data_IF_180048570541
#
_entry.id   IF_180048570541
#
_cell.length_a   1.000
_cell.length_b   1.000
_cell.length_c   1.000
_cell.angle_alpha   90.00
_cell.angle_beta   90.00
_cell.angle_gamma   90.00
#
_symmetry.space_group_name_H-M   'P 1'
#
loop_
_entity.id
_entity.type
_entity.pdbx_description
1 polymer ?
#
# COMPACT_ATOMS: atom_id res chain seq x y z
N UNK A 1 -43.83 68.51 -15.66
CA UNK A 1 -43.12 67.03 -16.14
C UNK A 1 -41.79 67.73 -15.41
N UNK A 2 -41.25 66.93 -14.69
CA UNK A 2 -39.59 67.01 -14.37
C UNK A 2 -39.02 66.18 -15.50
N UNK A 3 -37.71 66.64 -15.72
CA UNK A 3 -36.62 66.00 -16.78
C UNK A 3 -36.17 64.96 -16.19
N UNK A 4 -35.69 63.90 -16.60
CA UNK A 4 -35.00 62.60 -16.23
C UNK A 4 -33.76 62.54 -17.37
N UNK A 5 -32.68 62.42 -16.29
CA UNK A 5 -31.42 62.62 -17.17
C UNK A 5 -30.83 60.84 -17.64
N UNK A 6 -30.57 60.27 -18.44
CA UNK A 6 -29.98 59.48 -18.85
C UNK A 6 -28.79 59.10 -18.43
N UNK A 7 -27.67 58.22 -18.46
CA UNK A 7 -26.17 58.20 -18.44
C UNK A 7 -25.76 56.60 -18.83
N UNK A 8 -24.79 56.06 -19.89
CA UNK A 8 -24.49 54.86 -20.34
C UNK A 8 -25.14 54.40 -21.18
N UNK A 9 -26.11 55.32 -22.02
CA UNK A 9 -27.18 54.26 -22.71
C UNK A 9 -27.44 54.84 -24.42
N UNK A 10 -26.83 56.14 -24.36
CA UNK A 10 -26.67 56.90 -25.78
C UNK A 10 -25.59 57.78 -26.22
N UNK A 11 -24.12 57.94 -25.94
CA UNK A 11 -23.42 58.95 -26.60
C UNK A 11 -24.06 60.69 -26.82
N UNK A 12 -25.34 60.20 -27.61
CA UNK A 12 -25.80 61.43 -27.83
C UNK A 12 -27.23 61.68 -27.48
N UNK A 13 -27.73 61.25 -25.98
CA UNK A 13 -28.52 61.21 -25.70
C UNK A 13 -28.14 61.71 -23.77
N UNK A 14 -27.19 60.89 -23.52
CA UNK A 14 -26.35 61.22 -21.72
C UNK A 14 -26.47 62.36 -21.79
N UNK A 15 -26.93 62.90 -20.66
CA UNK A 15 -26.99 64.18 -19.79
C UNK A 15 -27.28 65.01 -20.70
N UNK A 16 -28.75 64.65 -21.25
CA UNK A 16 -29.18 65.70 -21.92
C UNK A 16 -30.99 65.53 -21.13
N UNK A 17 -31.77 66.51 -20.95
CA UNK A 17 -33.24 66.31 -19.96
C UNK A 17 -34.33 65.41 -20.92
N UNK A 18 -34.69 64.70 -20.88
CA UNK A 18 -35.49 64.01 -21.53
C UNK A 18 -36.91 63.85 -20.69
N UNK A 19 -37.76 63.69 -21.35
CA UNK A 19 -39.73 64.05 -20.79
C UNK A 19 -40.01 62.69 -21.06
N UNK A 20 -39.79 61.59 -19.97
CA UNK A 20 -40.34 60.29 -20.30
C UNK A 20 -42.00 60.43 -20.23
N UNK A 21 -42.78 60.05 -21.59
CA UNK A 21 -44.27 60.21 -20.67
C UNK A 21 -44.86 58.65 -19.91
N UNK A 22 -43.66 57.47 -19.84
CA UNK A 22 -44.12 56.35 -18.76
C UNK A 22 -43.60 56.66 -17.52
N UNK A 23 -44.49 56.18 -16.57
CA UNK A 23 -43.91 56.48 -15.25
C UNK A 23 -43.12 55.23 -14.95
N UNK A 24 -43.30 54.21 -15.78
CA UNK A 24 -42.01 53.13 -15.39
C UNK A 24 -40.66 53.66 -15.36
N UNK A 25 -40.26 54.45 -16.33
CA UNK A 25 -38.83 54.56 -15.97
C UNK A 25 -38.48 55.66 -14.72
N UNK A 26 -39.47 56.59 -14.28
CA UNK A 26 -39.70 57.00 -12.96
C UNK A 26 -39.28 56.06 -11.72
N UNK A 27 -39.43 55.14 -11.84
CA UNK A 27 -39.29 54.25 -10.55
C UNK A 27 -37.48 53.77 -10.85
N UNK A 28 -37.13 53.75 -12.30
CA UNK A 28 -35.70 53.98 -12.74
C UNK A 28 -34.69 54.89 -11.98
N UNK A 29 -34.96 55.47 -12.38
CA UNK A 29 -34.55 57.22 -11.84
C UNK A 29 -33.75 57.30 -10.79
N UNK A 30 -32.60 57.55 -10.37
CA UNK A 30 -32.15 57.93 -8.67
C UNK A 30 -33.39 58.51 -8.24
N UNK A 31 -33.55 58.32 -6.99
CA UNK A 31 -34.37 59.57 -6.05
C UNK A 31 -33.60 60.71 -5.78
N UNK A 32 -32.12 60.63 -5.45
CA UNK A 32 -32.01 61.68 -5.25
C UNK A 32 -31.41 62.54 -6.40
N UNK A 33 -30.28 62.24 -7.78
CA UNK A 33 -30.22 62.89 -8.43
C UNK A 33 -31.15 63.00 -9.80
N UNK A 34 -32.13 61.99 -10.11
CA UNK A 34 -32.85 61.85 -11.32
C UNK A 34 -32.15 61.05 -11.91
N UNK A 35 -31.22 60.74 -12.17
CA UNK A 35 -30.79 60.20 -13.04
C UNK A 35 -30.98 58.32 -13.28
N UNK A 36 -31.25 58.29 -14.54
CA UNK A 36 -31.51 56.96 -14.63
C UNK A 36 -29.87 56.55 -15.22
N UNK A 37 -29.69 55.51 -14.39
CA UNK A 37 -27.87 54.66 -15.53
C UNK A 37 -28.34 53.43 -15.49
N UNK A 38 -27.12 53.08 -16.26
CA UNK A 38 -27.49 51.26 -16.56
C UNK A 38 -27.59 49.89 -15.46
N UNK A 39 -26.56 50.62 -13.86
CA UNK A 39 -27.10 49.67 -13.21
C UNK A 39 -27.48 50.60 -12.04
N UNK A 40 -28.88 50.32 -11.64
CA UNK A 40 -28.90 50.80 -9.97
C UNK A 40 -29.72 49.86 -9.25
N UNK A 41 -29.37 50.46 -8.39
CA UNK A 41 -29.40 49.91 -6.77
C UNK A 41 -30.90 50.04 -6.19
N UNK A 42 -31.75 49.26 -6.04
CA UNK A 42 -33.05 49.55 -5.35
C UNK A 42 -32.73 48.50 -3.58
N UNK A 43 -33.10 50.05 -2.90
CA UNK A 43 -32.66 49.53 -1.49
C UNK A 43 -33.95 48.99 -0.75
N UNK A 44 -33.53 48.58 0.38
CA UNK A 44 -35.11 47.71 1.45
C UNK A 44 -36.29 48.65 1.50
N UNK A 45 -36.00 50.02 1.75
CA UNK A 45 -36.88 50.96 2.10
C UNK A 45 -37.62 52.14 0.51
N UNK A 46 -37.38 50.81 -0.28
CA UNK A 46 -38.38 51.15 -2.01
C UNK A 46 -37.70 52.30 -2.84
N UNK A 47 -36.56 52.86 -2.20
CA UNK A 47 -35.60 54.27 -3.05
C UNK A 47 -34.46 53.41 -3.90
N UNK A 48 -34.36 54.14 -5.04
CA UNK A 48 -33.64 53.74 -5.80
C UNK A 48 -32.29 54.88 -6.42
N UNK A 49 -31.54 54.20 -6.22
CA UNK A 49 -29.68 55.02 -6.37
C UNK A 49 -28.71 54.53 -7.22
N UNK A 50 -28.37 55.64 -8.29
CA UNK A 50 -27.97 55.15 -9.49
C UNK A 50 -25.99 54.81 -8.69
N UNK A 51 -25.14 54.20 -9.00
CA UNK A 51 -23.57 53.64 -8.67
C UNK A 51 -23.38 54.24 -7.65
N UNK A 52 -23.24 55.64 -8.19
CA UNK A 52 -22.48 56.84 -7.43
C UNK A 52 -22.98 57.20 -6.40
N UNK A 53 -24.74 57.46 -6.71
CA UNK A 53 -25.42 57.98 -5.20
C UNK A 53 -25.40 56.61 -4.16
N UNK A 54 -25.39 55.44 -4.73
CA UNK A 54 -25.27 54.26 -3.58
C UNK A 54 -23.60 54.13 -2.93
N UNK A 55 -22.86 54.29 -3.89
CA UNK A 55 -21.39 54.53 -2.87
C UNK A 55 -21.05 54.81 -2.09
N UNK A 56 -21.59 56.45 -2.37
CA UNK A 56 -21.10 57.37 -1.49
C UNK A 56 -22.47 57.27 -0.31
N UNK A 57 -23.47 57.11 -0.21
CA UNK A 57 -24.25 56.16 1.01
C UNK A 57 -23.84 55.25 1.69
N UNK A 58 -22.94 54.24 1.16
CA UNK A 58 -22.58 53.37 1.96
C UNK A 58 -20.85 53.95 2.32
N UNK A 59 -20.27 54.87 1.50
CA UNK A 59 -19.37 55.26 2.73
C UNK A 59 -19.63 56.17 3.58
N UNK A 60 -21.01 56.67 4.04
CA UNK A 60 -21.43 57.72 4.73
C UNK A 60 -22.47 56.51 5.73
N UNK A 61 -22.21 55.36 6.20
CA UNK A 61 -22.91 54.62 6.79
C UNK A 61 -23.65 54.01 6.73
N UNK A 62 -24.38 53.64 5.43
CA UNK A 62 -25.17 52.44 4.56
C UNK A 62 -26.42 53.01 4.88
N UNK A 63 -26.94 54.08 5.16
CA UNK A 63 -28.43 54.59 5.31
C UNK A 63 -28.88 54.89 4.23
N UNK A 64 -29.89 55.31 3.92
CA UNK A 64 -30.55 55.87 2.82
C UNK A 64 -30.69 57.33 3.54
N UNK A 65 -30.62 57.98 2.38
CA UNK A 65 -30.56 59.51 2.47
C UNK A 65 -31.84 60.38 2.85
N UNK A 66 -32.70 59.75 2.25
CA UNK A 66 -34.30 60.47 2.46
C UNK A 66 -34.93 60.09 3.19
N UNK A 67 -34.91 58.68 4.18
CA UNK A 67 -35.59 58.16 4.96
C UNK A 67 -34.64 57.91 6.12
N UNK A 68 -33.25 57.75 6.16
CA UNK A 68 -32.02 56.89 7.15
C UNK A 68 -32.22 55.82 7.25
N UNK A 69 -33.22 54.97 6.79
CA UNK A 69 -33.20 53.39 7.07
C UNK A 69 -32.08 52.89 6.85
N UNK A 70 -31.31 51.76 7.45
CA UNK A 70 -29.95 51.35 7.16
C UNK A 70 -30.35 50.06 6.27
N UNK A 71 -29.01 50.05 5.12
CA UNK A 71 -29.25 49.38 4.06
C UNK A 71 -28.13 48.12 4.18
N UNK A 72 -28.09 46.89 3.59
CA UNK A 72 -27.34 46.31 3.57
C UNK A 72 -27.29 45.47 2.11
N UNK A 73 -26.17 45.37 1.63
CA UNK A 73 -25.19 45.08 0.27
C UNK A 73 -26.49 43.33 0.11
N UNK A 74 -26.54 42.53 1.12
CA UNK A 74 -27.43 41.56 0.58
C UNK A 74 -28.93 41.79 0.43
N UNK A 75 -29.13 42.82 0.73
CA UNK A 75 -30.67 43.07 0.93
C UNK A 75 -30.90 44.15 0.00
N UNK A 76 -30.06 44.39 -1.00
CA UNK A 76 -30.50 45.54 -2.10
C UNK A 76 -30.44 44.66 -3.29
N UNK A 77 -31.78 45.32 -4.05
CA UNK A 77 -31.90 44.67 -5.60
C UNK A 77 -30.69 45.51 -6.46
N UNK A 78 -29.91 44.65 -7.12
CA UNK A 78 -29.40 45.24 -8.03
C UNK A 78 -30.76 45.28 -9.78
N UNK A 79 -30.69 46.41 -10.53
CA UNK A 79 -31.46 46.08 -11.71
C UNK A 79 -30.28 46.57 -12.72
N UNK A 80 -30.15 45.99 -13.81
CA UNK A 80 -29.67 46.43 -15.11
C UNK A 80 -31.07 46.71 -15.93
N UNK A 81 -30.49 47.98 -16.16
CA UNK A 81 -31.50 48.43 -17.58
C UNK A 81 -30.89 48.47 -18.53
N UNK A 82 -31.40 47.65 -19.81
CA UNK A 82 -30.79 47.52 -20.76
C UNK A 82 -30.77 48.57 -21.49
N UNK A 83 -30.23 49.12 -22.69
CA UNK A 83 -29.92 50.28 -23.35
C UNK A 83 -31.56 49.96 -25.00
N UNK A 84 -31.55 48.97 -24.97
CA UNK A 84 -32.84 48.60 -25.92
C UNK A 84 -33.91 48.87 -25.27
N UNK A 85 -34.11 48.89 -23.67
CA UNK A 85 -35.40 48.73 -23.45
C UNK A 85 -35.62 50.54 -22.92
N UNK A 86 -34.77 51.61 -22.88
CA UNK A 86 -34.54 52.74 -22.41
C UNK A 86 -35.00 53.76 -24.01
N UNK A 87 -34.63 53.26 -25.14
CA UNK A 87 -34.26 53.79 -26.37
C UNK A 87 -35.75 53.61 -26.83
N UNK A 88 -36.62 52.58 -26.38
CA UNK A 88 -37.37 52.21 -26.85
C UNK A 88 -38.89 53.22 -26.36
N UNK A 89 -38.29 53.56 -25.24
CA UNK A 89 -39.22 54.03 -24.26
C UNK A 89 -39.81 55.64 -25.36
N UNK A 90 -40.91 56.46 -24.53
CA UNK A 90 -41.81 57.37 -25.21
C UNK A 90 -41.23 58.17 -24.34
N UNK A 91 -40.93 59.52 -25.34
CA UNK A 91 -40.41 60.74 -24.77
C UNK A 91 -40.91 61.70 -25.17
N UNK A 92 -40.88 63.04 -24.81
CA UNK A 92 -40.92 64.31 -25.65
C UNK A 92 -40.14 64.87 -25.53
N UNK A 93 -39.86 65.87 -26.78
CA UNK A 93 -38.96 66.89 -26.93
C UNK A 93 -38.74 67.20 -26.09
N UNK A 94 -37.26 67.81 -25.50
CA UNK A 94 -36.64 68.74 -24.55
C UNK A 94 -37.14 69.76 -24.55
N UNK A 95 -37.79 70.37 -25.93
CA UNK A 95 -37.97 71.65 -26.58
C UNK A 95 -39.84 71.70 -26.19
N UNK A 96 -40.11 70.70 -25.49
CA UNK A 96 -42.24 71.01 -25.36
C UNK A 96 -42.54 72.12 -24.07
N UNK A 97 -41.24 72.74 -23.59
CA UNK A 97 -41.74 73.93 -22.46
C UNK A 97 -41.66 74.66 -23.91
N UNK A 98 -41.06 75.05 -24.68
CA UNK A 98 -41.11 76.00 -26.22
C UNK A 98 -42.56 75.74 -27.16
N UNK A 99 -43.28 75.01 -26.73
CA UNK A 99 -44.14 74.56 -27.75
C UNK A 99 -43.59 73.06 -28.94
N UNK A 100 -42.90 72.86 -28.73
CA UNK A 100 -42.56 71.52 -29.66
C UNK A 100 -43.63 70.19 -29.06
N UNK A 101 -44.44 69.86 -30.10
CA UNK A 101 -45.33 69.14 -29.95
C UNK A 101 -44.99 67.32 -30.03
N UNK A 102 -43.88 66.80 -30.37
CA UNK A 102 -42.88 66.01 -30.13
C UNK A 102 -43.35 64.93 -29.12
N UNK A 103 -43.59 63.65 -29.80
CA UNK A 103 -43.70 62.43 -28.82
C UNK A 103 -43.34 61.22 -29.65
N UNK A 104 -42.32 60.51 -29.08
CA UNK A 104 -41.82 59.54 -29.69
C UNK A 104 -40.73 58.99 -28.94
N UNK A 105 -40.32 57.30 -29.76
CA UNK A 105 -39.47 56.89 -28.97
C UNK A 105 -38.10 57.91 -28.88
N UNK A 106 -37.49 57.49 -28.01
CA UNK A 106 -35.72 57.84 -27.33
C UNK A 106 -34.95 58.00 -28.51
N UNK A 107 -34.67 56.84 -28.99
CA UNK A 107 -33.94 56.85 -30.10
C UNK A 107 -34.48 57.31 -31.36
N UNK A 108 -35.71 57.88 -31.82
CA UNK A 108 -35.71 58.77 -32.91
C UNK A 108 -35.60 60.38 -32.37
N UNK A 109 -35.33 60.57 -31.04
CA UNK A 109 -35.13 61.87 -30.56
C UNK A 109 -33.93 62.60 -31.25
N UNK A 110 -32.89 61.98 -31.60
CA UNK A 110 -31.87 62.69 -32.44
C UNK A 110 -32.14 63.54 -33.53
N UNK A 111 -32.91 61.93 -34.52
CA UNK A 111 -33.19 62.85 -36.03
C UNK A 111 -34.33 64.04 -36.08
N UNK A 112 -35.59 64.02 -34.89
CA UNK A 112 -36.39 64.72 -34.32
C UNK A 112 -35.36 66.23 -34.18
N UNK A 113 -34.20 66.11 -33.19
CA UNK A 113 -33.37 67.87 -33.00
C UNK A 113 -33.22 68.08 -34.13
N UNK A 114 -32.48 67.40 -34.97
CA UNK A 114 -31.80 68.05 -36.28
C UNK A 114 -33.26 68.79 -37.15
N UNK A 115 -34.29 68.60 -36.73
CA UNK A 115 -35.21 68.98 -37.46
C UNK A 115 -36.22 69.67 -36.73
N UNK A 116 -35.94 70.08 -35.20
CA UNK A 116 -37.06 70.69 -34.33
C UNK A 116 -37.36 72.28 -34.65
N UNK A 117 -38.44 73.36 -34.86
CA UNK A 117 -38.54 74.70 -34.99
C UNK A 117 -38.26 75.24 -34.06
N UNK A 118 -38.34 74.75 -32.54
CA UNK A 118 -38.35 75.08 -31.01
C UNK A 118 -37.04 75.38 -30.68
N UNK A 119 -35.94 75.07 -31.39
CA UNK A 119 -34.39 75.43 -30.45
C UNK A 119 -34.71 76.57 -30.11
N UNK A 120 -34.16 76.88 -28.81
CA UNK A 120 -33.78 78.49 -28.51
C UNK A 120 -32.37 78.52 -28.99
N UNK A 121 -31.81 80.01 -29.01
CA UNK A 121 -30.92 80.13 -29.48
C UNK A 121 -30.47 81.71 -28.65
N UNK A 122 -29.21 81.41 -28.93
CA UNK A 122 -29.27 83.24 -28.02
C UNK A 122 -28.64 84.46 -29.51
N UNK A 123 -29.66 85.28 -29.20
CA UNK A 123 -29.43 86.80 -30.37
C UNK A 123 -28.15 87.19 -30.16
N UNK A 124 -27.90 87.47 -31.59
CA UNK A 124 -26.65 87.55 -31.16
C UNK A 124 -26.28 89.25 -31.02
N UNK A 125 -27.76 90.06 -31.02
CA UNK A 125 -27.79 91.31 -30.97
C UNK A 125 -27.62 91.81 -29.62
N UNK A 126 -28.82 90.76 -28.54
CA UNK A 126 -28.61 91.38 -27.21
C UNK A 126 -28.31 89.99 -26.36
N UNK A 127 -28.30 88.82 -26.95
CA UNK A 127 -27.88 87.84 -26.30
C UNK A 127 -29.07 86.79 -25.83
N UNK A 128 -30.56 87.67 -25.49
CA UNK A 128 -31.87 86.84 -24.94
C UNK A 128 -31.68 85.43 -25.85
N UNK A 129 -32.48 84.97 -25.46
CA UNK A 129 -32.68 83.86 -25.38
C UNK A 129 -34.43 84.07 -26.37
N UNK A 130 -34.01 83.69 -27.64
CA UNK A 130 -35.15 83.71 -28.42
C UNK A 130 -34.98 82.55 -29.25
N UNK A 131 -36.75 81.76 -29.79
CA UNK A 131 -37.07 80.74 -30.48
C UNK A 131 -36.51 80.53 -31.73
N UNK A 132 -35.83 79.98 -32.35
CA UNK A 132 -35.32 79.83 -33.89
C UNK A 132 -35.77 80.28 -34.83
N UNK A 133 -37.45 80.08 -35.06
CA UNK A 133 -38.10 80.52 -35.73
C UNK A 133 -38.43 82.15 -35.65
N UNK A 134 -38.58 82.62 -34.30
CA UNK A 134 -38.84 83.74 -34.23
C UNK A 134 -37.41 84.90 -34.67
N UNK A 135 -36.41 84.85 -34.29
CA UNK A 135 -35.00 85.13 -34.44
C UNK A 135 -34.98 86.30 -35.09
N UNK A 136 -35.35 86.18 -35.98
CA UNK A 136 -35.07 87.04 -37.51
C UNK A 136 -36.52 88.15 -37.54
N UNK A 137 -37.41 87.72 -36.36
CA UNK A 137 -38.84 88.83 -35.96
C UNK A 137 -37.66 89.86 -35.27
N UNK A 138 -37.68 89.03 -34.17
CA UNK A 138 -36.36 89.76 -32.75
C UNK A 138 -35.91 90.64 -33.18
N UNK A 139 -35.01 90.62 -34.19
CA UNK A 139 -33.62 91.31 -34.66
C UNK A 139 -34.04 92.25 -35.60
N UNK A 140 -35.37 92.36 -36.23
CA UNK A 140 -36.11 93.60 -37.21
C UNK A 140 -36.52 94.37 -36.10
N UNK A 141 -37.47 93.82 -34.99
CA UNK A 141 -38.51 94.35 -34.28
C UNK A 141 -37.43 95.04 -33.11
N UNK A 142 -36.44 95.20 -33.12
CA UNK A 142 -35.42 95.85 -32.37
C UNK A 142 -34.90 95.45 -31.14
N UNK A 143 -35.26 93.42 -30.98
CA UNK A 143 -34.75 93.42 -30.00
C UNK A 143 -35.59 93.67 -28.22
N UNK A 144 -36.72 94.54 -28.57
CA UNK A 144 -37.55 95.15 -27.25
C UNK A 144 -39.01 94.42 -26.71
N UNK A 145 -38.53 93.64 -27.68
CA UNK A 145 -40.03 92.45 -26.59
C UNK A 145 -39.55 91.76 -25.50
N UNK A 146 -39.88 92.30 -24.38
CA UNK A 146 -40.27 91.63 -23.20
C UNK A 146 -41.31 90.48 -23.14
N UNK A 147 -40.94 89.36 -24.02
CA UNK A 147 -41.93 87.87 -23.82
C UNK A 147 -40.81 86.79 -24.25
N UNK A 148 -40.40 86.76 -22.69
CA UNK A 148 -39.73 85.20 -22.62
C UNK A 148 -39.50 85.12 -21.36
N UNK A 149 -40.51 84.60 -20.28
CA UNK A 149 -39.65 83.59 -18.95
C UNK A 149 -38.30 83.36 -19.24
N UNK A 150 -37.65 83.71 -18.14
CA UNK A 150 -36.58 82.95 -18.04
C UNK A 150 -35.98 81.58 -17.95
N UNK A 151 -35.99 80.78 -19.19
CA UNK A 151 -35.22 79.63 -19.11
C UNK A 151 -34.08 79.68 -18.38
N UNK A 152 -33.26 78.81 -17.33
CA UNK A 152 -32.30 78.71 -16.85
C UNK A 152 -31.07 78.52 -18.23
N UNK A 153 -30.48 79.81 -18.96
CA UNK A 153 -29.78 78.98 -19.89
C UNK A 153 -28.40 79.13 -18.72
N UNK A 154 -27.50 77.40 -18.69
CA UNK A 154 -25.99 77.21 -18.68
C UNK A 154 -25.00 78.01 -19.43
N UNK A 155 -24.88 78.97 -18.72
CA UNK A 155 -23.79 79.82 -18.47
C UNK A 155 -22.65 79.98 -19.72
N UNK A 156 -23.04 80.67 -20.88
CA UNK A 156 -22.26 80.81 -22.37
C UNK A 156 -21.14 81.56 -21.90
N UNK A 157 -19.80 80.66 -21.44
CA UNK A 157 -18.86 82.14 -20.82
C UNK A 157 -18.24 82.99 -22.09
N UNK A 158 -18.27 84.14 -21.66
CA UNK A 158 -17.30 84.72 -22.97
C UNK A 158 -15.82 84.31 -22.99
N UNK A 159 -15.74 83.71 -23.90
CA UNK A 159 -13.97 83.05 -24.32
C UNK A 159 -13.16 84.54 -24.41
N UNK A 160 -12.26 84.81 -23.52
CA UNK A 160 -10.91 85.75 -23.72
C UNK A 160 -10.45 84.63 -24.05
N UNK A 161 -9.77 85.29 -25.51
CA UNK A 161 -9.18 84.61 -26.18
C UNK A 161 -7.57 84.69 -26.35
N UNK A 162 -7.63 85.62 -25.36
CA UNK A 162 -5.79 85.52 -24.71
C UNK A 162 -5.44 84.17 -23.54
N UNK A 163 -6.64 84.24 -22.70
CA UNK A 163 -6.76 82.89 -21.76
C UNK A 163 -6.87 81.70 -22.39
N UNK A 164 -7.50 81.56 -23.52
CA UNK A 164 -7.50 80.45 -24.86
C UNK A 164 -6.27 80.02 -25.30
N UNK A 165 -5.43 81.06 -26.08
CA UNK A 165 -3.90 81.02 -26.08
C UNK A 165 -2.92 80.27 -25.23
N UNK A 166 -2.97 81.24 -24.00
CA UNK A 166 -1.92 80.18 -22.95
C UNK A 166 -1.88 78.69 -22.70
N UNK A 167 -3.53 78.89 -22.18
CA UNK A 167 -4.18 77.21 -21.98
C UNK A 167 -3.70 76.34 -22.65
N UNK A 168 -4.26 76.90 -24.49
CA UNK A 168 -3.59 76.10 -26.03
C UNK A 168 -2.10 75.91 -25.82
N UNK A 169 -1.35 77.20 -25.40
CA UNK A 169 0.57 76.62 -24.76
C UNK A 169 0.67 75.89 -24.15
N UNK A 170 0.24 76.05 -22.99
CA UNK A 170 0.46 74.95 -21.80
C UNK A 170 -0.08 73.53 -21.72
N UNK A 171 -0.95 73.53 -22.44
CA UNK A 171 -1.52 71.95 -23.22
C UNK A 171 -0.86 71.27 -24.31
N UNK A 172 -0.26 72.15 -25.13
CA UNK A 172 0.93 71.62 -26.24
C UNK A 172 2.26 71.13 -25.47
N UNK A 173 2.38 72.37 -24.14
CA UNK A 173 3.92 71.63 -23.56
C UNK A 173 3.73 70.26 -22.64
N UNK A 174 2.54 69.87 -22.22
CA UNK A 174 2.20 68.79 -21.74
C UNK A 174 1.96 67.67 -21.96
N UNK A 175 1.68 67.86 -23.46
CA UNK A 175 1.31 66.90 -24.48
C UNK A 175 2.67 66.51 -24.64
N UNK A 176 3.92 67.61 -25.08
CA UNK A 176 5.15 67.38 -25.68
C UNK A 176 5.67 66.05 -24.44
N UNK A 177 5.36 67.21 -23.13
CA UNK A 177 6.25 65.81 -21.66
C UNK A 177 5.40 64.60 -21.97
N UNK A 178 4.48 64.04 -22.41
CA UNK A 178 3.47 63.05 -22.36
C UNK A 178 4.27 62.43 -23.22
N UNK A 179 4.30 62.67 -24.77
CA UNK A 179 5.00 62.00 -25.93
C UNK A 179 6.60 61.78 -24.86
N UNK A 180 7.27 62.32 -24.39
CA UNK A 180 8.57 62.21 -24.56
C UNK A 180 8.56 61.11 -23.21
N UNK A 181 7.74 61.05 -22.30
CA UNK A 181 7.82 60.01 -21.53
C UNK A 181 6.98 58.52 -21.67
N UNK A 182 6.48 58.67 -22.83
CA UNK A 182 6.03 57.48 -23.60
C UNK A 182 6.47 56.88 -24.52
N UNK A 183 7.90 57.34 -25.04
CA UNK A 183 8.57 57.43 -25.92
C UNK A 183 10.13 56.56 -25.04
N UNK A 184 10.37 57.32 -23.72
CA UNK A 184 11.16 56.42 -22.31
C UNK A 184 10.44 55.11 -22.32
N UNK A 185 9.49 55.17 -22.05
CA UNK A 185 8.38 53.84 -21.80
C UNK A 185 8.83 53.26 -22.76
N UNK A 186 8.23 53.39 -23.65
CA UNK A 186 8.80 52.52 -24.94
C UNK A 186 10.10 51.75 -24.92
N UNK A 187 11.24 52.81 -24.83
CA UNK A 187 12.21 52.39 -24.70
C UNK A 187 12.57 51.39 -23.68
N UNK A 188 12.35 51.79 -22.58
CA UNK A 188 12.74 50.72 -21.42
C UNK A 188 12.00 49.54 -21.27
N UNK A 189 10.58 49.70 -22.15
CA UNK A 189 10.16 48.41 -22.27
C UNK A 189 10.80 47.37 -23.73
N UNK A 190 10.98 47.75 -24.33
CA UNK A 190 12.02 46.97 -25.42
C UNK A 190 13.34 46.63 -24.87
N UNK A 191 14.01 47.59 -23.88
CA UNK A 191 15.01 46.93 -23.20
C UNK A 191 14.54 45.56 -22.37
N UNK A 192 13.71 45.96 -21.68
CA UNK A 192 12.98 44.91 -20.69
C UNK A 192 12.42 43.60 -21.50
N UNK A 193 11.96 43.57 -22.82
CA UNK A 193 11.59 42.54 -23.25
C UNK A 193 12.90 41.85 -23.88
N UNK A 194 14.11 42.38 -24.04
CA UNK A 194 15.63 42.00 -24.58
C UNK A 194 15.97 41.15 -23.42
N UNK A 195 15.80 41.65 -22.43
CA UNK A 195 16.71 41.06 -20.91
C UNK A 195 16.13 40.03 -20.68
N UNK A 196 15.02 40.15 -20.92
CA UNK A 196 13.73 38.64 -20.09
C UNK A 196 14.27 37.80 -21.79
N UNK A 197 14.40 37.96 -22.85
CA UNK A 197 14.90 36.89 -23.84
C UNK A 197 16.25 36.63 -23.46
N UNK A 198 17.09 36.71 -23.32
CA UNK A 198 18.24 36.64 -22.96
C UNK A 198 18.29 36.01 -21.48
N UNK A 199 17.41 36.32 -20.37
CA UNK A 199 17.62 35.34 -19.67
C UNK A 199 16.96 34.01 -19.21
N UNK A 200 15.80 34.26 -19.95
CA UNK A 200 15.44 32.82 -21.05
C UNK A 200 16.01 31.81 -21.64
N UNK A 201 17.03 32.23 -22.77
CA UNK A 201 17.85 31.84 -23.17
C UNK A 201 18.77 31.15 -22.64
N UNK A 202 19.26 31.49 -21.58
CA UNK A 202 20.59 31.03 -20.37
C UNK A 202 20.04 30.36 -19.57
N UNK A 203 18.87 30.95 -19.12
CA UNK A 203 18.14 29.38 -18.21
C UNK A 203 17.92 27.98 -18.94
N UNK A 204 17.17 28.04 -20.65
CA UNK A 204 16.99 26.78 -21.29
C UNK A 204 18.53 26.27 -21.42
N UNK A 205 19.36 27.14 -21.92
CA UNK A 205 20.35 26.29 -22.10
C UNK A 205 21.07 25.55 -20.55
N UNK A 206 21.42 26.01 -19.49
CA UNK A 206 21.41 25.33 -18.42
C UNK A 206 20.64 24.93 -17.87
N UNK A 207 19.37 24.38 -18.26
CA UNK A 207 17.67 23.18 -17.92
C UNK A 207 18.80 21.77 -19.23
N UNK A 208 19.04 22.65 -20.41
CA UNK A 208 19.47 21.57 -21.20
C UNK A 208 20.57 20.86 -20.48
N UNK A 209 21.80 21.81 -20.77
CA UNK A 209 22.92 21.03 -19.72
C UNK A 209 23.24 20.69 -18.88
N UNK A 210 21.99 20.69 -17.93
CA UNK A 210 21.70 19.86 -16.26
C UNK A 210 21.06 18.48 -16.98
N UNK A 211 19.99 18.50 -17.91
CA UNK A 211 19.42 17.42 -18.12
C UNK A 211 20.01 16.13 -18.85
N UNK A 212 21.29 17.04 -19.58
CA UNK A 212 21.85 15.99 -20.50
C UNK A 212 23.01 15.31 -19.59
N UNK A 213 23.84 16.12 -18.00
CA UNK A 213 24.17 15.03 -16.90
C UNK A 213 23.66 14.11 -16.74
N UNK A 214 22.44 14.68 -16.29
CA UNK A 214 21.61 13.49 -15.53
C UNK A 214 21.45 12.63 -15.84
N UNK A 215 21.10 12.88 -17.53
CA UNK A 215 20.88 11.35 -19.02
C UNK A 215 22.43 10.81 -18.34
N UNK A 216 23.08 11.00 -18.72
CA UNK A 216 24.83 10.24 -18.71
C UNK A 216 25.01 9.52 -17.18
N UNK A 217 24.38 10.37 -16.06
CA UNK A 217 24.36 9.82 -15.11
C UNK A 217 23.80 8.75 -14.53
N UNK A 218 22.08 8.61 -15.07
CA UNK A 218 21.08 7.51 -14.66
C UNK A 218 21.98 6.31 -16.17
N UNK A 219 22.44 7.18 -17.50
CA UNK A 219 22.98 5.57 -18.37
C UNK A 219 24.26 4.62 -17.75
N UNK A 220 24.97 5.92 -17.14
CA UNK A 220 25.71 5.13 -15.80
C UNK A 220 25.91 4.41 -15.12
N UNK A 221 24.62 5.02 -14.00
CA UNK A 221 23.99 3.68 -12.93
C UNK A 221 23.38 2.44 -13.68
N UNK A 222 22.84 2.75 -15.14
CA UNK A 222 21.98 1.52 -15.64
C UNK A 222 23.00 0.39 -16.15
N UNK A 223 24.38 0.86 -16.39
CA UNK A 223 25.60 -0.12 -16.69
C UNK A 223 26.30 -0.63 -15.51
N UNK A 224 26.02 0.07 -14.23
CA UNK A 224 26.49 -0.61 -12.96
C UNK A 224 25.22 -1.09 -12.76
N UNK A 225 24.31 -1.08 -12.84
CA UNK A 225 23.31 -2.00 -12.24
C UNK A 225 23.27 -3.27 -12.84
N UNK A 226 23.06 -3.56 -14.33
CA UNK A 226 23.84 -4.68 -15.37
C UNK A 226 24.27 -5.55 -15.11
N UNK A 227 25.58 -4.62 -14.32
CA UNK A 227 27.10 -5.36 -14.59
C UNK A 227 26.75 -6.56 -12.98
N UNK A 228 26.54 -5.45 -11.98
CA UNK A 228 25.96 -5.81 -10.41
C UNK A 228 25.01 -7.27 -10.82
N UNK A 229 24.11 -7.22 -11.66
CA UNK A 229 22.73 -8.47 -11.76
C UNK A 229 24.33 -9.76 -12.74
N UNK A 230 24.62 -9.59 -13.27
CA UNK A 230 25.45 -10.40 -13.98
C UNK A 230 26.46 -11.41 -12.91
N UNK A 231 27.15 -10.13 -11.94
CA UNK A 231 28.19 -10.87 -11.26
C UNK A 231 27.33 -11.78 -9.84
N UNK A 232 25.75 -10.97 -9.61
CA UNK A 232 25.15 -11.87 -9.20
C UNK A 232 24.82 -13.25 -9.58
N UNK A 233 24.56 -12.86 -10.51
CA UNK A 233 23.75 -14.38 -11.29
C UNK A 233 25.50 -15.42 -11.65
N UNK A 234 26.33 -14.79 -11.67
CA UNK A 234 28.07 -15.28 -12.11
C UNK A 234 28.24 -16.35 -10.67
N UNK A 235 27.90 -15.46 -9.36
CA UNK A 235 28.23 -15.86 -7.97
C UNK A 235 27.14 -16.80 -7.44
N UNK A 236 25.94 -17.41 -8.23
CA UNK A 236 24.65 -17.91 -7.65
C UNK A 236 25.23 -18.98 -8.67
N UNK A 237 25.60 -19.28 -9.54
CA UNK A 237 26.34 -20.21 -10.68
C UNK A 237 27.58 -21.32 -9.69
N UNK A 238 28.05 -20.28 -8.93
CA UNK A 238 29.43 -20.89 -8.38
C UNK A 238 29.05 -21.41 -7.19
N UNK A 239 28.02 -20.88 -6.40
CA UNK A 239 27.46 -21.32 -5.44
C UNK A 239 27.07 -23.12 -5.49
N UNK A 240 26.13 -22.79 -6.45
CA UNK A 240 25.45 -23.73 -7.12
C UNK A 240 26.16 -25.18 -7.36
N UNK A 241 27.61 -24.61 -8.09
CA UNK A 241 28.28 -25.76 -8.88
C UNK A 241 29.46 -26.40 -7.67
N UNK A 242 29.43 -25.38 -6.54
CA UNK A 242 30.11 -26.07 -4.87
C UNK A 242 28.93 -26.98 -4.38
N UNK A 243 27.67 -26.54 -4.63
CA UNK A 243 27.09 -27.06 -3.24
C UNK A 243 26.72 -28.91 -4.09
N UNK A 244 26.78 -28.25 -5.40
CA UNK A 244 26.67 -30.13 -6.71
C UNK A 244 27.47 -30.70 -5.90
N UNK A 245 29.39 -29.92 -5.92
CA UNK A 245 30.34 -30.99 -6.10
C UNK A 245 30.53 -31.57 -4.23
N UNK A 246 30.07 -31.22 -3.49
CA UNK A 246 30.24 -30.94 -2.30
C UNK A 246 28.77 -32.15 -1.76
N UNK A 247 27.75 -32.39 -2.88
CA UNK A 247 27.08 -33.55 -2.93
C UNK A 247 27.49 -34.80 -3.22
N UNK A 248 27.90 -34.83 -4.48
CA UNK A 248 28.86 -35.91 -5.16
C UNK A 248 29.83 -36.53 -4.37
N UNK A 249 30.34 -35.62 -3.04
CA UNK A 249 31.39 -36.11 -2.62
C UNK A 249 31.01 -36.78 -1.36
N UNK A 250 29.76 -36.37 -0.87
CA UNK A 250 29.04 -37.27 0.50
C UNK A 250 28.44 -37.87 -0.02
N UNK A 251 27.69 -38.59 -1.36
CA UNK A 251 27.18 -39.90 -1.78
C UNK A 251 28.38 -40.92 -2.10
N UNK A 252 29.57 -40.31 -2.84
CA UNK A 252 30.96 -41.15 -2.68
C UNK A 252 30.98 -41.66 -0.80
N UNK A 253 30.87 -40.86 -0.22
CA UNK A 253 31.63 -40.89 0.93
C UNK A 253 30.40 -42.36 1.52
N UNK A 254 29.03 -41.90 1.87
CA UNK A 254 28.01 -42.60 2.02
C UNK A 254 28.03 -44.13 1.54
N UNK A 255 28.39 -44.23 0.12
CA UNK A 255 28.67 -45.53 -0.78
C UNK A 255 29.98 -46.13 -0.05
N UNK A 256 30.92 -45.34 -0.18
CA UNK A 256 32.11 -46.07 0.71
C UNK A 256 32.12 -46.58 1.80
N UNK A 257 31.32 -46.05 3.22
CA UNK A 257 30.55 -46.52 4.17
C UNK A 257 29.68 -47.46 4.08
N UNK A 258 28.82 -47.37 3.42
CA UNK A 258 27.77 -48.60 3.08
C UNK A 258 28.70 -50.02 2.93
N UNK A 259 29.89 -50.27 1.67
CA UNK A 259 30.50 -50.90 1.51
C UNK A 259 30.83 -51.43 2.78
N UNK A 260 32.22 -50.75 3.59
CA UNK A 260 33.06 -51.05 4.35
C UNK A 260 31.54 -51.89 5.78
N UNK A 261 30.59 -51.01 5.84
CA UNK A 261 29.58 -51.71 7.03
C UNK A 261 29.29 -53.18 6.16
N UNK A 262 29.16 -53.40 5.31
CA UNK A 262 28.85 -54.67 4.69
C UNK A 262 29.66 -55.63 4.42
N UNK A 263 30.97 -55.16 4.39
CA UNK A 263 32.11 -55.80 4.66
C UNK A 263 32.58 -56.25 6.19
N UNK A 264 32.23 -55.46 6.79
CA UNK A 264 31.80 -55.62 8.95
C UNK A 264 30.99 -56.72 8.86
N UNK A 265 30.04 -56.73 8.22
CA UNK A 265 28.77 -57.82 8.56
C UNK A 265 29.11 -59.33 8.04
N UNK A 266 29.62 -59.08 7.01
CA UNK A 266 29.47 -60.38 6.27
C UNK A 266 31.14 -61.24 6.73
N UNK A 267 32.10 -60.19 6.69
CA UNK A 267 33.52 -60.49 7.15
C UNK A 267 34.01 -61.47 9.02
N UNK A 268 33.85 -59.95 8.78
CA UNK A 268 33.78 -59.34 10.70
C UNK A 268 33.36 -60.34 11.49
N UNK A 269 31.69 -60.08 11.63
CA UNK A 269 30.79 -61.21 12.50
C UNK A 269 31.13 -62.70 11.98
N UNK A 270 31.26 -62.84 10.83
CA UNK A 270 31.33 -64.14 10.38
C UNK A 270 32.20 -65.20 10.84
N UNK A 271 33.66 -64.23 10.67
CA UNK A 271 34.89 -64.48 11.81
C UNK A 271 34.82 -64.75 13.05
N UNK A 272 34.14 -63.72 13.31
CA UNK A 272 34.13 -63.58 14.92
C UNK A 272 33.30 -65.01 15.52
N UNK A 273 32.06 -65.35 14.61
CA UNK A 273 31.03 -66.08 15.59
C UNK A 273 31.55 -67.60 15.00
N UNK A 274 32.74 -67.73 14.18
CA UNK A 274 33.19 -69.33 13.63
C UNK A 274 34.44 -69.44 14.63
N UNK A 275 35.34 -68.14 15.51
CA UNK A 275 36.22 -68.27 16.02
C UNK A 275 35.60 -68.56 17.52
N UNK A 276 34.60 -67.96 18.13
CA UNK A 276 33.44 -67.87 19.62
C UNK A 276 32.81 -69.72 19.15
N UNK A 277 32.64 -69.96 17.93
CA UNK A 277 31.79 -71.35 18.09
C UNK A 277 33.13 -72.46 18.16
N UNK A 278 34.47 -72.69 17.68
CA UNK A 278 35.35 -73.21 17.59
C UNK A 278 36.07 -73.31 19.37
N UNK A 279 36.11 -71.88 20.16
CA UNK A 279 36.47 -71.77 21.77
C UNK A 279 35.44 -72.55 22.04
N UNK A 280 34.09 -72.18 21.91
CA UNK A 280 33.17 -72.75 22.87
C UNK A 280 32.82 -74.43 22.53
N UNK A 281 33.12 -74.99 21.14
CA UNK A 281 33.32 -76.34 21.40
C UNK A 281 34.59 -76.94 21.82
N UNK A 282 35.87 -76.28 21.89
CA UNK A 282 36.83 -76.85 23.23
C UNK A 282 36.65 -76.65 24.53
N UNK A 283 36.06 -75.95 24.63
CA UNK A 283 35.81 -75.63 26.33
C UNK A 283 34.73 -76.59 27.08
N UNK A 284 33.38 -76.94 25.35
CA UNK A 284 32.78 -77.89 26.20
C UNK A 284 33.42 -79.50 26.24
N UNK A 285 34.54 -79.60 25.39
CA UNK A 285 35.03 -80.51 25.08
C UNK A 285 36.01 -80.81 26.36
N UNK A 286 36.75 -79.85 26.80
CA UNK A 286 37.90 -79.48 27.82
C UNK A 286 36.98 -79.77 28.97
N UNK A 287 36.36 -79.66 28.95
CA UNK A 287 34.81 -79.46 30.47
C UNK A 287 34.47 -80.92 30.70
N UNK A 288 34.04 -81.70 29.50
CA UNK A 288 32.94 -82.65 29.24
C UNK A 288 33.90 -83.61 29.51
N UNK A 289 35.57 -83.65 28.82
CA UNK A 289 36.64 -84.81 29.35
C UNK A 289 36.86 -84.54 30.86
N UNK A 290 37.03 -83.79 31.71
CA UNK A 290 37.56 -83.48 32.60
C UNK A 290 35.90 -83.97 33.36
N UNK A 291 35.01 -83.54 33.28
CA UNK A 291 34.02 -84.33 34.41
C UNK A 291 33.66 -86.02 33.77
N UNK A 292 34.23 -86.27 32.63
CA UNK A 292 33.92 -87.90 32.73
C UNK A 292 35.60 -88.16 33.10
N UNK A 293 36.27 -88.01 33.22
CA UNK A 293 37.37 -88.26 34.20
C UNK A 293 37.39 -88.41 35.73
N UNK A 294 36.73 -87.53 36.17
CA UNK A 294 36.57 -86.95 37.60
C UNK A 294 35.62 -88.20 38.14
N UNK A 295 34.31 -88.28 37.20
CA UNK A 295 33.28 -89.61 37.67
C UNK A 295 33.41 -91.14 36.99
N UNK A 296 34.71 -91.02 36.25
CA UNK A 296 35.68 -92.85 36.22
C UNK A 296 36.26 -92.95 37.65
N UNK A 297 37.01 -91.80 37.71
CA UNK A 297 37.77 -91.54 38.99
C UNK A 297 37.09 -92.15 39.95
N UNK A 298 36.12 -91.06 40.62
CA UNK A 298 34.60 -91.86 41.45
C UNK A 298 34.28 -93.23 41.05
N UNK A 299 34.04 -93.92 40.57
CA UNK A 299 33.80 -95.11 39.74
C UNK A 299 34.82 -95.97 40.35
N UNK A 300 35.83 -95.82 39.53
CA UNK A 300 37.25 -96.97 40.28
C UNK A 300 37.19 -96.98 41.97
N UNK A 301 37.02 -95.75 42.45
CA UNK A 301 36.78 -95.58 43.71
C UNK A 301 36.03 -96.26 44.45
N UNK A 302 34.62 -96.18 43.97
CA UNK A 302 33.66 -96.79 44.69
C UNK A 302 33.21 -98.55 44.10
N UNK A 303 34.31 -98.95 42.95
CA UNK A 303 34.43 -100.39 42.65
C UNK A 303 35.69 -100.87 43.65
N UNK A 304 36.38 -100.13 43.78
CA UNK A 304 37.50 -100.74 44.63
C UNK A 304 36.73 -101.22 46.17
N UNK A 305 36.40 -100.26 46.84
CA UNK A 305 35.82 -100.32 47.96
C UNK A 305 34.37 -101.35 48.21
N UNK A 306 34.11 -101.57 47.03
CA UNK A 306 32.83 -102.88 47.13
C UNK A 306 33.92 -103.96 46.90
N UNK A 307 34.81 -104.38 45.94
CA UNK A 307 35.33 -105.11 46.20
C UNK A 307 37.12 -105.38 47.48
N UNK A 308 36.80 -104.68 48.28
CA UNK A 308 37.21 -104.54 49.46
C UNK A 308 36.37 -105.62 50.55
N UNK A 309 34.90 -105.07 50.33
CA UNK A 309 33.78 -105.39 51.19
C UNK A 309 34.09 -106.94 50.62
N UNK A 310 33.73 -107.23 49.44
CA UNK A 310 33.68 -108.47 49.20
C UNK A 310 34.58 -109.53 49.58
N UNK A 311 35.71 -109.00 49.63
CA UNK A 311 37.25 -110.08 49.72
C UNK A 311 36.96 -110.18 52.14
N UNK A 312 36.25 -109.09 52.47
CA UNK A 312 36.17 -109.28 53.33
C UNK A 312 35.38 -109.85 54.33
N UNK A 313 34.34 -110.35 53.80
CA UNK A 313 33.08 -111.53 53.53
C UNK A 313 33.41 -112.68 53.18
N UNK A 314 34.61 -113.40 52.83
CA UNK A 314 34.38 -114.32 52.01
C UNK A 314 36.01 -114.95 52.83
N UNK A 315 35.78 -115.10 53.91
CA UNK A 315 36.91 -115.79 54.53
C UNK A 315 36.57 -117.61 54.01
N UNK A 316 37.87 -118.35 53.75
CA UNK A 316 37.77 -119.52 53.70
C UNK A 316 36.72 -120.45 55.18
N UNK A 317 35.82 -121.23 54.83
CA UNK A 317 34.94 -121.73 55.65
C UNK A 317 35.50 -123.29 55.95
N UNK A 318 36.28 -123.45 57.27
CA UNK A 318 36.46 -125.26 57.07
C UNK A 318 35.51 -125.68 57.60
N UNK A 319 34.89 -127.01 57.32
CA UNK A 319 33.54 -128.08 57.61
C UNK A 319 34.31 -128.88 58.20
N UNK A 320 33.25 -129.99 59.33
CA UNK A 320 33.87 -131.13 59.38
C UNK A 320 32.66 -132.23 59.89
N UNK A 321 33.22 -133.39 59.22
CA UNK A 321 31.94 -134.24 58.73
C UNK A 321 32.53 -135.19 60.30
N UNK A 322 30.83 -135.88 60.88
CA UNK A 322 31.25 -136.79 61.79
C UNK A 322 30.14 -138.25 61.15
N UNK A 323 30.82 -139.49 61.40
CA UNK A 323 29.74 -140.76 61.23
C UNK A 323 29.66 -140.73 62.02
N UNK A 324 28.07 -141.37 62.24
CA UNK A 324 27.07 -141.82 63.19
C UNK A 324 26.32 -142.91 62.84
N UNK A 325 26.68 -144.03 63.17
CA UNK A 325 25.67 -145.65 62.92
C UNK A 325 26.24 -146.10 62.45
N UNK A 326 28.24 -146.05 62.35
CA UNK A 326 29.63 -147.12 62.15
C UNK A 326 29.27 -148.38 62.33
N UNK A 327 28.79 -148.89 63.74
CA UNK A 327 28.33 -150.18 63.75
C UNK A 327 27.44 -151.01 63.35
N UNK A 328 26.16 -150.08 63.26
CA UNK A 328 24.73 -150.65 62.00
C UNK A 328 25.79 -150.97 60.90
N UNK A 329 26.16 -150.18 60.57
CA UNK A 329 26.82 -149.98 59.34
C UNK A 329 27.94 -151.13 58.64
N UNK A 330 28.76 -151.04 59.95
CA UNK A 330 29.45 -152.50 59.77
C UNK A 330 29.05 -153.93 59.54
N UNK A 331 27.39 -154.16 60.18
CA UNK A 331 26.81 -154.95 60.65
C UNK A 331 26.29 -155.71 59.47
N UNK A 332 25.21 -154.53 59.11
CA UNK A 332 24.45 -154.66 57.56
C UNK A 332 26.00 -155.17 56.23
N UNK A 333 26.80 -154.77 56.35
CA UNK A 333 27.66 -154.81 55.09
C UNK A 333 28.29 -156.74 55.67
N UNK A 334 28.81 -156.98 56.87
CA UNK A 334 28.68 -158.51 57.39
C UNK A 334 27.49 -159.75 56.84
N UNK A 335 26.30 -158.88 56.80
CA UNK A 335 25.22 -159.68 56.30
C UNK A 335 25.22 -159.66 54.94
N UNK A 336 25.47 -158.86 54.07
CA UNK A 336 24.99 -158.61 52.46
C UNK A 336 26.35 -158.30 51.63
N UNK A 337 27.60 -158.63 52.32
CA UNK A 337 28.67 -158.90 51.83
C UNK A 337 29.06 -157.01 51.26
N UNK A 338 28.52 -156.11 51.12
CA UNK A 338 28.73 -154.55 51.35
C UNK A 338 27.29 -154.29 51.43
N UNK A 339 27.83 -152.94 52.22
CA UNK A 339 26.66 -151.39 52.54
C UNK A 339 27.46 -150.13 52.19
N UNK A 340 26.15 -149.37 51.08
CA UNK A 340 26.88 -148.28 50.75
C UNK A 340 25.84 -146.96 51.56
N UNK A 341 26.58 -145.67 51.73
CA UNK A 341 25.26 -145.06 52.73
C UNK A 341 26.01 -143.51 52.14
N UNK A 342 24.71 -142.66 51.85
CA UNK A 342 24.95 -140.98 51.71
C UNK A 342 24.63 -140.55 52.45
N UNK A 343 25.85 -138.95 52.97
CA UNK A 343 25.25 -138.65 53.96
C UNK A 343 23.89 -137.79 53.37
N UNK A 344 23.26 -136.27 53.99
CA UNK A 344 21.94 -135.86 53.90
C UNK A 344 22.80 -134.41 53.01
N UNK A 345 22.23 -134.10 51.54
CA UNK A 345 22.77 -133.04 50.91
C UNK A 345 22.56 -132.16 51.75
N UNK A 346 23.77 -131.26 51.34
CA UNK A 346 23.97 -129.79 51.96
C UNK A 346 24.40 -128.75 51.01
N UNK A 347 24.06 -127.92 50.82
CA UNK A 347 24.13 -126.49 50.28
C UNK A 347 25.32 -125.76 50.93
N UNK A 348 26.62 -125.75 49.55
CA UNK A 348 27.87 -125.12 50.18
C UNK A 348 28.00 -124.66 48.92
N UNK A 349 28.31 -122.93 49.12
CA UNK A 349 28.84 -121.89 47.84
C UNK A 349 28.02 -122.14 46.70
N UNK A 350 26.49 -122.99 46.83
CA UNK A 350 25.78 -122.32 45.47
C UNK A 350 25.22 -123.94 44.63
N UNK A 351 25.98 -124.86 45.49
CA UNK A 351 26.12 -126.02 45.13
C UNK A 351 25.66 -127.26 46.29
N UNK A 352 24.49 -128.32 45.52
CA UNK A 352 24.38 -128.97 46.75
C UNK A 352 25.75 -130.56 46.72
N UNK A 353 25.90 -130.95 47.96
CA UNK A 353 27.19 -131.91 47.81
C UNK A 353 26.77 -132.76 49.14
N UNK A 354 26.99 -133.81 49.06
CA UNK A 354 26.54 -135.26 49.87
C UNK A 354 28.15 -136.29 49.83
N UNK A 355 28.26 -136.54 51.30
CA UNK A 355 29.44 -137.70 51.56
C UNK A 355 29.05 -138.98 50.92
N UNK A 356 29.38 -139.41 49.98
CA UNK A 356 28.98 -141.03 49.89
C UNK A 356 30.21 -142.42 50.39
N UNK A 357 29.33 -142.99 51.50
CA UNK A 357 30.37 -143.88 52.20
C UNK A 357 30.01 -145.58 52.19
N UNK A 358 31.08 -146.11 51.22
CA UNK A 358 30.77 -147.52 50.89
C UNK A 358 31.77 -148.51 51.93
N UNK A 359 31.05 -149.78 52.38
CA UNK A 359 31.74 -150.33 53.49
C UNK A 359 31.15 -151.43 52.59
N UNK A 360 32.46 -152.44 52.95
CA UNK A 360 32.40 -154.20 52.42
C UNK A 360 33.15 -155.24 53.67
N UNK A 361 32.48 -156.54 53.60
CA UNK A 361 33.12 -157.51 54.28
C UNK A 361 34.10 -158.07 53.66
N UNK A 362 35.49 -158.40 53.57
CA UNK A 362 36.52 -158.94 53.42
C UNK A 362 36.50 -160.55 53.71
N UNK A 363 35.86 -161.15 52.97
CA UNK A 363 36.12 -162.75 53.03
C UNK A 363 37.55 -163.24 52.83
N UNK A 364 38.39 -163.19 54.17
CA UNK A 364 39.59 -163.48 53.57
C UNK A 364 40.37 -165.06 52.81
N UNK A 365 40.57 -164.94 51.66
CA UNK A 365 41.12 -166.46 51.51
C UNK A 365 42.63 -166.69 51.88
N UNK A 366 42.42 -167.64 52.64
CA UNK A 366 43.78 -167.99 52.73
C UNK A 366 44.42 -169.04 51.72
N UNK A 367 45.44 -168.53 51.22
CA UNK A 367 46.38 -169.51 50.44
C UNK A 367 47.71 -169.34 50.77
N UNK A 368 48.70 -170.46 50.85
CA UNK A 368 49.77 -170.63 51.42
C UNK A 368 51.02 -169.75 51.08
#
# INVERSE_FOLDING_TARGET
MRSTFISGFSDTLDWRPLYFQEFSVAHSACSLCGLVSRNVVRLPCDHTLCSECHEESQRQGSTCPLDEEPFADNKTIHLDISEGYILKRTVACGNAPNGCDFIGQASGLLDHYKQCSFHVVPCPKCQSSVLRTELVGHCKDGCSSASTTPVPIPYFINVNYDNLEIISSELKREMFKISENLSCLQTSLNQWFEEVRTLEKSTNKELKDTTLKISDHLSGLHTSVEQCREDVEGCREDAREAARKTNEQLEAQSSILSEQLVRIETQGFAAANKELKVAIEDTMKTHMAQELRAQYEELMNVTKSVSACVLGFCGAKELHWYLKGWKDLKKSALDTGSVVTDSPLQYVCGYNVCIFIHVTEYKGQAWL
#
